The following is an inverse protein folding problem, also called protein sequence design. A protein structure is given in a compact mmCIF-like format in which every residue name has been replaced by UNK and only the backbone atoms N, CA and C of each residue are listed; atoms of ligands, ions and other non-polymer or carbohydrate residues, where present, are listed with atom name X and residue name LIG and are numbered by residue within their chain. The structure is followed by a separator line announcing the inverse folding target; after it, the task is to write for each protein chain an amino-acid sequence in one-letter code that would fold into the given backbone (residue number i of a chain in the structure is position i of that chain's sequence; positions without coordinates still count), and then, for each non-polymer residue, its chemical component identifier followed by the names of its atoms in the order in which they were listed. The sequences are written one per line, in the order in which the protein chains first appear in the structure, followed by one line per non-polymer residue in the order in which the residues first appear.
data_IF_390141350132
#
_entry.id   IF_390141350132
#
_cell.length_a   1.000
_cell.length_b   1.000
_cell.length_c   1.000
_cell.angle_alpha   90.00
_cell.angle_beta   90.00
_cell.angle_gamma   90.00
#
_symmetry.space_group_name_H-M   'P 1'
#
loop_
_entity.id
_entity.type
_entity.pdbx_description
1 polymer ?
#
# COMPACT_ATOMS: atom_id res chain seq x y z
N UNK A 1 19.54 17.71 38.74
CA UNK A 1 20.16 17.28 37.54
C UNK A 1 18.95 15.98 37.19
N UNK A 2 18.46 16.13 36.13
CA UNK A 2 17.40 15.23 35.44
C UNK A 2 18.46 14.66 34.46
N UNK A 3 18.70 13.25 34.75
CA UNK A 3 19.75 12.33 33.85
C UNK A 3 18.21 11.86 33.19
N UNK A 4 18.66 12.66 31.43
CA UNK A 4 17.99 11.69 30.44
C UNK A 4 18.99 10.64 29.95
N UNK A 5 18.33 9.45 30.46
CA UNK A 5 18.90 8.34 29.81
C UNK A 5 18.93 7.79 28.57
N UNK A 6 19.66 7.50 27.70
CA UNK A 6 19.61 7.45 26.14
C UNK A 6 19.79 6.03 26.18
N UNK A 7 18.51 5.76 25.20
CA UNK A 7 18.34 3.95 24.86
C UNK A 7 19.79 3.60 24.05
N UNK A 8 20.72 3.30 24.45
CA UNK A 8 21.83 2.64 24.37
C UNK A 8 22.30 1.41 25.04
N UNK A 9 20.85 0.75 25.55
CA UNK A 9 20.95 -0.48 26.31
C UNK A 9 20.75 -2.10 25.30
N UNK A 10 21.82 -1.93 24.37
CA UNK A 10 22.29 -3.50 23.78
C UNK A 10 21.90 -4.65 24.43
N UNK A 11 21.13 -4.89 26.04
CA UNK A 11 20.88 -5.94 26.20
C UNK A 11 19.39 -6.18 26.82
N UNK A 12 18.54 -4.91 25.78
CA UNK A 12 17.21 -5.86 26.35
C UNK A 12 16.29 -5.71 24.28
N UNK A 13 17.24 -6.47 23.85
CA UNK A 13 16.67 -6.92 22.35
C UNK A 13 16.34 -8.47 22.60
N UNK A 14 15.22 -8.12 23.43
CA UNK A 14 14.26 -9.56 22.76
C UNK A 14 14.25 -9.97 21.57
N UNK A 15 14.60 -11.09 21.11
CA UNK A 15 14.56 -11.69 19.67
C UNK A 15 13.42 -11.51 19.18
N UNK A 16 13.10 -10.43 18.18
CA UNK A 16 11.87 -10.47 17.53
C UNK A 16 11.82 -11.21 16.79
N UNK A 17 10.95 -11.96 16.21
CA UNK A 17 10.79 -12.88 15.47
C UNK A 17 10.71 -12.32 14.29
N UNK A 18 11.63 -12.94 12.91
CA UNK A 18 12.11 -12.27 11.94
C UNK A 18 10.86 -12.28 11.01
N UNK A 19 11.15 -10.59 10.74
CA UNK A 19 10.14 -10.10 9.77
C UNK A 19 10.06 -10.95 8.13
N UNK A 20 9.56 -11.62 7.60
CA UNK A 20 9.70 -12.21 6.37
C UNK A 20 8.84 -11.02 5.11
N UNK A 21 9.59 -10.21 4.54
CA UNK A 21 8.88 -9.56 3.14
C UNK A 21 9.11 -10.29 1.78
N UNK A 22 8.10 -9.73 1.34
CA UNK A 22 7.74 -10.62 0.31
C UNK A 22 6.90 -9.62 -0.65
N UNK A 23 7.78 -9.56 -2.36
CA UNK A 23 7.29 -8.40 -2.58
C UNK A 23 6.08 -9.64 -4.06
N UNK A 24 5.08 -8.89 -4.46
CA UNK A 24 4.09 -9.80 -4.80
C UNK A 24 3.94 -8.62 -5.99
N UNK A 25 3.91 -8.94 -6.95
CA UNK A 25 3.92 -8.41 -8.67
C UNK A 25 2.48 -9.10 -9.01
N UNK A 26 1.71 -7.63 -9.57
CA UNK A 26 0.66 -7.43 -10.16
C UNK A 26 0.85 -7.39 -11.72
N UNK A 27 -0.18 -8.16 -12.24
CA UNK A 27 -0.10 -7.30 -13.96
C UNK A 27 -1.19 -6.41 -13.81
N UNK A 28 -0.95 -5.58 -14.94
CA UNK A 28 -2.27 -4.42 -15.00
C UNK A 28 -2.87 -4.91 -16.05
N UNK A 29 -4.20 -5.12 -15.84
CA UNK A 29 -5.63 -5.06 -16.64
C UNK A 29 -5.56 -4.57 -18.13
N UNK A 30 -6.30 -5.01 -19.03
CA UNK A 30 -6.17 -4.21 -20.37
C UNK A 30 -7.18 -2.76 -20.04
N UNK A 31 -7.74 -2.71 -19.31
CA UNK A 31 -8.48 -1.36 -18.92
C UNK A 31 -7.47 -0.47 -18.18
N UNK A 32 -7.09 -1.11 -16.81
CA UNK A 32 -5.95 -0.37 -16.63
C UNK A 32 -5.02 0.35 -17.38
N UNK A 33 -4.38 -0.33 -18.22
CA UNK A 33 -3.06 -0.32 -18.81
C UNK A 33 -3.51 0.71 -20.17
N UNK A 34 -4.68 0.92 -20.70
CA UNK A 34 -5.27 2.26 -21.14
C UNK A 34 -5.61 3.49 -20.54
N UNK A 35 -6.17 3.07 -19.83
CA UNK A 35 -5.99 4.28 -18.04
C UNK A 35 -4.67 5.03 -18.04
N UNK A 36 -4.01 3.99 -17.61
CA UNK A 36 -2.19 4.24 -17.57
C UNK A 36 -2.11 4.93 -18.14
N UNK A 37 -1.94 4.78 -19.67
CA UNK A 37 -1.21 5.36 -20.45
C UNK A 37 -1.74 6.63 -21.32
N UNK A 38 -3.40 6.70 -21.29
CA UNK A 38 -3.89 8.00 -20.98
C UNK A 38 -3.53 9.31 -20.47
N UNK A 39 -3.67 8.55 -19.01
CA UNK A 39 -3.00 9.49 -17.92
C UNK A 39 -1.78 10.39 -18.65
N UNK A 40 -0.71 9.30 -18.83
CA UNK A 40 0.75 9.71 -19.04
C UNK A 40 0.82 10.46 -19.94
N UNK A 41 -0.13 10.30 -21.29
CA UNK A 41 0.04 11.35 -22.23
C UNK A 41 -0.69 12.89 -22.07
N UNK A 42 -1.30 12.39 -21.34
CA UNK A 42 -2.71 13.73 -21.25
C UNK A 42 -1.69 14.74 -20.10
N UNK A 43 -0.71 14.45 -19.26
CA UNK A 43 -0.06 15.00 -18.32
C UNK A 43 1.26 15.56 -18.52
N UNK A 44 1.83 14.91 -19.77
CA UNK A 44 2.78 15.42 -20.57
C UNK A 44 2.61 16.44 -21.58
N UNK A 45 1.53 16.38 -22.10
CA UNK A 45 0.98 17.66 -22.58
C UNK A 45 1.09 18.95 -21.73
N UNK A 46 -0.28 18.70 -20.76
CA UNK A 46 0.09 19.59 -19.45
C UNK A 46 1.14 20.57 -19.15
N UNK A 47 2.31 19.84 -18.80
CA UNK A 47 3.71 19.70 -18.66
C UNK A 47 4.30 20.76 -18.99
N UNK A 48 4.07 20.49 -20.95
CA UNK A 48 4.71 21.67 -21.70
C UNK A 48 4.30 22.66 -22.02
N UNK A 49 2.61 22.58 -21.40
CA UNK A 49 1.83 23.99 -20.96
C UNK A 49 2.24 25.12 -19.73
N UNK A 50 2.80 24.75 -18.80
CA UNK A 50 2.81 24.91 -17.30
C UNK A 50 4.34 25.66 -17.00
N UNK A 51 4.47 26.32 -16.15
CA UNK A 51 5.24 27.12 -15.49
C UNK A 51 5.20 26.74 -14.14
N UNK A 52 6.58 26.45 -13.55
CA UNK A 52 7.23 25.67 -11.99
C UNK A 52 5.87 25.62 -10.89
N UNK A 53 5.64 26.54 -10.53
CA UNK A 53 4.64 26.06 -9.60
C UNK A 53 3.12 24.94 -9.62
N UNK A 54 2.77 25.36 -10.81
CA UNK A 54 1.40 24.66 -11.63
C UNK A 54 2.24 23.25 -12.11
N UNK A 55 3.84 23.10 -12.26
CA UNK A 55 4.08 21.89 -12.61
C UNK A 55 4.45 20.42 -11.64
N UNK A 56 4.53 21.26 -10.22
CA UNK A 56 4.43 20.47 -8.87
C UNK A 56 3.24 20.27 -8.62
N UNK A 57 2.07 20.57 -8.88
CA UNK A 57 0.12 20.29 -8.56
C UNK A 57 0.31 19.54 -9.66
N UNK A 58 0.84 19.41 -10.98
CA UNK A 58 0.04 18.39 -11.54
C UNK A 58 1.36 16.97 -12.14
N UNK A 59 2.24 17.12 -11.37
CA UNK A 59 3.18 15.73 -10.71
C UNK A 59 2.61 15.45 -10.29
N UNK A 60 1.98 15.89 -8.78
CA UNK A 60 1.69 15.08 -7.84
C UNK A 60 -0.16 14.54 -8.32
N UNK A 61 -1.02 15.33 -8.93
CA UNK A 61 -1.78 14.83 -9.42
C UNK A 61 -1.51 13.79 -10.75
N UNK A 62 -0.89 13.59 -11.13
CA UNK A 62 -0.17 12.64 -11.87
C UNK A 62 -0.22 11.42 -10.99
N UNK A 63 0.70 11.26 -10.01
CA UNK A 63 1.01 10.03 -9.35
C UNK A 63 -0.43 9.88 -8.38
N UNK A 64 -1.22 10.68 -8.09
CA UNK A 64 -2.26 10.11 -7.35
C UNK A 64 -3.11 9.18 -8.53
N UNK A 65 -3.30 9.93 -9.42
CA UNK A 65 -3.92 8.98 -10.83
C UNK A 65 -3.72 7.63 -10.82
N UNK A 66 -2.00 8.05 -10.98
CA UNK A 66 -1.66 6.65 -11.55
C UNK A 66 -1.63 5.53 -10.32
N UNK A 67 -1.05 6.05 -8.86
CA UNK A 67 -1.24 5.13 -7.61
C UNK A 67 -3.32 4.57 -7.77
N UNK A 68 -3.85 4.98 -7.82
CA UNK A 68 -5.34 5.03 -8.23
C UNK A 68 -5.50 3.98 -8.78
N UNK A 69 -4.93 4.05 -10.28
CA UNK A 69 -5.29 3.10 -11.19
C UNK A 69 -4.66 1.82 -11.01
N UNK A 70 -3.32 2.01 -10.61
CA UNK A 70 -3.02 0.86 -10.15
C UNK A 70 -3.61 -0.41 -8.85
N UNK A 71 -4.14 0.48 -7.91
CA UNK A 71 -5.04 0.00 -7.30
C UNK A 71 -5.88 -0.37 -7.48
N UNK A 72 -6.94 -0.09 -8.48
CA UNK A 72 -8.47 -0.48 -8.66
C UNK A 72 -8.58 1.05 -9.77
N UNK A 73 -9.31 1.08 -11.12
CA UNK A 73 -9.90 1.54 -12.10
C UNK A 73 -11.07 2.60 -11.28
N UNK A 74 -11.71 1.60 -10.85
CA UNK A 74 -12.88 2.37 -9.73
C UNK A 74 -12.34 3.59 -9.22
N UNK A 75 -11.43 3.83 -8.51
CA UNK A 75 -10.48 4.96 -7.74
C UNK A 75 -10.26 6.01 -8.41
N UNK A 76 -10.31 5.67 -10.28
CA UNK A 76 -10.24 6.70 -11.02
C UNK A 76 -11.51 7.10 -11.52
N UNK A 77 -11.82 6.24 -11.83
CA UNK A 77 -13.03 6.63 -13.05
C UNK A 77 -14.32 5.95 -11.89
N UNK A 78 -15.28 6.20 -11.39
CA UNK A 78 -16.23 6.05 -10.62
C UNK A 78 -17.05 5.17 -11.05
N UNK A 79 -17.47 4.63 -12.40
CA UNK A 79 -18.19 4.50 -13.47
C UNK A 79 -17.57 2.83 -13.94
N UNK A 80 -16.60 2.86 -13.56
CA UNK A 80 -15.23 1.80 -14.05
C UNK A 80 -15.95 0.26 -12.84
N UNK A 81 -15.99 -0.77 -13.87
CA UNK A 81 -16.70 -2.41 -12.94
C UNK A 81 -15.63 -2.31 -11.19
N UNK A 82 -16.45 -2.58 -10.60
CA UNK A 82 -16.32 -2.97 -9.05
C UNK A 82 -15.49 -4.45 -9.04
N UNK A 83 -16.27 -5.40 -9.78
CA UNK A 83 -15.36 -6.81 -9.88
C UNK A 83 -13.98 -6.69 -9.28
N UNK A 84 -13.76 -8.03 -9.28
CA UNK A 84 -12.19 -8.11 -9.25
C UNK A 84 -11.37 -8.55 -9.98
N UNK A 85 -12.05 -9.07 -11.14
CA UNK A 85 -11.20 -8.64 -12.59
C UNK A 85 -10.44 -7.30 -13.21
N UNK A 86 -11.30 -6.73 -12.69
CA UNK A 86 -11.33 -5.06 -13.18
C UNK A 86 -9.49 -4.87 -12.59
N UNK A 87 -8.86 -5.49 -11.19
CA UNK A 87 -7.71 -4.84 -11.01
C UNK A 87 -6.77 -6.25 -10.37
N UNK A 88 -5.81 -6.33 -10.89
CA UNK A 88 -4.89 -7.23 -11.27
C UNK A 88 -3.86 -7.02 -9.68
N UNK A 89 -4.16 -6.21 -8.62
CA UNK A 89 -3.58 -6.61 -7.50
C UNK A 89 -4.84 -6.76 -7.39
N UNK A 90 -6.19 -6.69 -6.97
CA UNK A 90 -6.63 -7.48 -6.52
C UNK A 90 -7.06 -8.85 -6.75
N UNK A 91 -7.00 -9.73 -8.02
CA UNK A 91 -6.78 -10.57 -8.72
C UNK A 91 -5.51 -11.20 -7.51
N UNK A 92 -4.11 -10.93 -7.47
CA UNK A 92 -3.11 -11.43 -6.67
C UNK A 92 -3.52 -11.47 -5.23
N UNK A 93 -4.16 -10.69 -4.71
CA UNK A 93 -4.69 -10.29 -3.13
C UNK A 93 -6.07 -11.83 -2.80
N UNK A 94 -6.71 -11.74 -4.18
CA UNK A 94 -7.64 -12.57 -4.07
C UNK A 94 -6.58 -14.46 -3.54
N UNK A 95 -5.87 -14.71 -4.53
CA UNK A 95 -4.72 -15.64 -4.34
C UNK A 95 -4.03 -15.62 -2.94
N UNK A 96 -3.56 -14.92 -2.33
CA UNK A 96 -2.81 -14.47 -1.03
C UNK A 96 -3.71 -14.72 -0.23
N UNK A 97 -4.98 -13.98 -0.25
CA UNK A 97 -6.26 -14.32 0.78
C UNK A 97 -6.94 -16.33 1.03
N UNK A 98 -6.87 -16.28 -0.51
CA UNK A 98 -7.11 -17.72 -0.08
C UNK A 98 -6.31 -18.68 0.19
N UNK A 99 -5.17 -18.46 -0.15
CA UNK A 99 -3.74 -19.16 0.66
C UNK A 99 -3.56 -19.06 2.27
N UNK A 100 -3.80 -17.89 2.79
CA UNK A 100 -3.59 -17.69 4.20
C UNK A 100 -4.87 -18.19 4.63
N UNK A 101 -6.34 -18.02 4.67
CA UNK A 101 -7.12 -18.35 4.75
C UNK A 101 -7.20 -19.74 4.98
N UNK A 102 -7.03 -20.58 4.05
CA UNK A 102 -6.71 -22.12 4.46
C UNK A 102 -5.96 -22.53 5.44
N UNK A 103 -5.32 -21.79 5.88
CA UNK A 103 -4.39 -22.27 6.62
C UNK A 103 -4.82 -21.96 8.16
N UNK A 104 -6.35 -20.96 8.22
CA UNK A 104 -7.06 -20.59 9.54
C UNK A 104 -5.87 -18.94 10.03
N UNK A 105 -5.06 -18.68 9.12
CA UNK A 105 -4.53 -17.57 9.63
C UNK A 105 -4.85 -16.21 9.49
N UNK A 106 -4.55 -15.63 10.56
CA UNK A 106 -5.15 -14.24 10.39
C UNK A 106 -4.26 -13.04 9.53
N UNK A 107 -5.28 -12.30 8.62
CA UNK A 107 -4.56 -11.13 7.82
C UNK A 107 -5.08 -9.38 8.13
N UNK A 108 -4.23 -9.09 8.19
CA UNK A 108 -4.53 -7.15 7.68
C UNK A 108 -3.93 -6.57 6.46
N UNK A 109 -4.58 -6.34 5.94
CA UNK A 109 -5.12 -5.48 4.46
C UNK A 109 -4.65 -4.00 4.71
N UNK A 110 -3.74 -3.13 4.81
CA UNK A 110 -3.47 -1.96 4.37
C UNK A 110 -3.72 -1.40 2.75
N UNK A 111 -4.32 0.10 3.35
CA UNK A 111 -4.61 0.28 2.18
C UNK A 111 -4.37 2.01 2.17
N UNK A 112 -3.67 3.18 1.45
CA UNK A 112 -4.00 4.05 1.44
C UNK A 112 -5.48 5.15 1.54
N UNK A 113 -6.38 4.33 0.79
CA UNK A 113 -7.36 4.93 -0.06
C UNK A 113 -8.38 4.37 0.84
N UNK A 114 -9.32 5.23 1.82
CA UNK A 114 -10.45 4.75 2.15
C UNK A 114 -11.70 3.92 1.62
N UNK A 115 -12.01 4.65 0.38
CA UNK A 115 -12.53 4.07 -1.00
C UNK A 115 -12.25 2.71 -1.60
N UNK A 116 -10.91 2.86 -1.34
CA UNK A 116 -10.67 0.97 -1.86
C UNK A 116 -10.80 -0.21 -0.61
N UNK A 117 -10.49 0.44 0.60
CA UNK A 117 -11.20 -0.40 1.60
C UNK A 117 -12.62 -0.84 1.56
N UNK A 118 -13.12 0.23 1.43
CA UNK A 118 -14.55 0.10 1.26
C UNK A 118 -14.95 -1.04 -0.15
N UNK A 119 -14.30 -0.66 -1.22
CA UNK A 119 -14.74 -1.53 -2.51
C UNK A 119 -13.86 -2.78 -2.26
N UNK A 120 -12.67 -2.89 -1.21
CA UNK A 120 -12.17 -4.31 -1.31
C UNK A 120 -13.38 -4.82 0.21
N UNK A 121 -14.01 -4.46 1.02
CA UNK A 121 -15.74 -4.94 1.76
C UNK A 121 -16.27 -5.59 0.36
N UNK A 122 -16.88 -4.90 -0.62
CA UNK A 122 -17.64 -5.61 -1.33
C UNK A 122 -17.00 -6.60 -2.33
N UNK A 123 -15.78 -5.95 -2.62
CA UNK A 123 -14.79 -7.69 -3.44
C UNK A 123 -15.25 -8.94 -2.46
N UNK A 124 -14.43 -8.48 -1.56
CA UNK A 124 -14.40 -9.92 -0.36
C UNK A 124 -15.58 -10.11 -0.20
N UNK A 125 -16.60 -9.89 0.01
CA UNK A 125 -17.88 -10.27 0.38
C UNK A 125 -18.69 -11.10 -0.77
N UNK A 126 -18.23 -10.64 -1.91
CA UNK A 126 -18.57 -11.06 -2.91
C UNK A 126 -17.68 -12.65 -3.36
N UNK A 127 -16.34 -12.49 -3.50
CA UNK A 127 -15.22 -13.10 -3.64
C UNK A 127 -15.28 -14.68 -2.82
N UNK A 128 -15.30 -14.48 -1.49
CA UNK A 128 -15.20 -14.94 -0.01
C UNK A 128 -16.13 -15.28 0.92
N UNK A 129 -16.92 -14.54 0.69
CA UNK A 129 -18.30 -14.19 1.51
C UNK A 129 -17.84 -13.85 3.57
N UNK A 130 -17.01 -13.21 3.21
CA UNK A 130 -16.19 -12.93 4.45
C UNK A 130 -16.77 -11.41 4.65
N UNK A 131 -17.61 -11.24 5.20
CA UNK A 131 -17.51 -9.61 6.29
C UNK A 131 -16.42 -8.97 6.63
N UNK A 132 -15.68 -8.50 6.17
CA UNK A 132 -14.30 -7.94 6.77
C UNK A 132 -14.62 -6.34 7.32
N UNK A 133 -14.30 -6.56 8.91
CA UNK A 133 -14.11 -4.65 9.39
C UNK A 133 -13.08 -4.19 8.73
N UNK A 134 -13.57 -2.63 8.68
CA UNK A 134 -13.04 -1.14 7.96
C UNK A 134 -12.52 -0.49 9.27
N UNK A 135 -11.30 -0.53 9.59
CA UNK A 135 -10.72 0.69 10.29
C UNK A 135 -10.27 1.85 9.35
N UNK A 136 -10.92 2.94 9.55
CA UNK A 136 -10.78 4.26 9.16
C UNK A 136 -10.71 5.59 9.74
N UNK A 137 -10.36 6.68 8.90
CA UNK A 137 -10.32 7.91 10.04
C UNK A 137 -12.01 8.30 10.00
N UNK A 138 -13.38 8.26 9.91
CA UNK A 138 -14.18 8.21 9.82
C UNK A 138 -14.83 7.67 10.94
N UNK A 139 -14.11 5.75 11.85
CA UNK A 139 -14.48 5.11 12.78
C UNK A 139 -14.60 5.91 13.93
N UNK A 140 -15.78 5.82 14.26
CA UNK A 140 -15.51 6.10 16.09
C UNK A 140 -14.57 6.15 16.95
N UNK A 141 -14.46 5.89 17.92
CA UNK A 141 -13.60 5.35 19.52
C UNK A 141 -14.00 4.00 19.51
N UNK A 142 -15.33 4.17 19.80
CA UNK A 142 -16.33 3.22 19.87
C UNK A 142 -15.84 1.50 18.89
N UNK A 143 -16.11 1.98 17.73
CA UNK A 143 -16.62 1.40 16.81
C UNK A 143 -14.71 0.58 16.60
N UNK A 144 -13.71 1.65 16.53
CA UNK A 144 -12.57 1.17 16.71
C UNK A 144 -12.31 -0.12 17.20
N UNK A 145 -12.90 0.33 18.76
CA UNK A 145 -12.33 -0.67 19.88
C UNK A 145 -13.03 -1.80 19.56
N UNK A 146 -14.39 -1.66 19.08
CA UNK A 146 -14.93 -2.82 18.97
C UNK A 146 -14.47 -4.12 18.07
N UNK A 147 -14.22 -2.91 16.25
CA UNK A 147 -13.29 -3.50 15.43
C UNK A 147 -11.84 -4.06 15.62
N UNK A 148 -11.10 -4.04 16.56
CA UNK A 148 -10.03 -4.56 16.44
C UNK A 148 -10.30 -5.70 18.07
N UNK A 149 -11.08 -5.52 19.16
CA UNK A 149 -11.40 -7.14 19.97
C UNK A 149 -11.92 -7.72 19.48
N UNK A 150 -12.79 -7.47 17.83
CA UNK A 150 -13.42 -8.78 17.18
C UNK A 150 -12.09 -9.58 16.37
N UNK A 151 -11.33 -8.40 15.86
CA UNK A 151 -9.47 -9.14 15.38
C UNK A 151 -8.82 -9.90 15.98
N UNK A 152 -8.92 -9.06 17.07
CA UNK A 152 -8.31 -10.03 17.97
C UNK A 152 -8.48 -11.09 19.06
N UNK A 153 -10.11 -11.48 19.30
CA UNK A 153 -10.21 -12.59 20.25
C UNK A 153 -11.26 -13.27 19.74
N UNK A 154 -12.06 -12.64 18.21
CA UNK A 154 -12.99 -13.74 17.83
C UNK A 154 -12.30 -14.59 16.90
N UNK A 155 -12.45 -15.99 16.63
CA UNK A 155 -11.92 -16.99 15.63
C UNK A 155 -12.48 -16.87 14.07
N UNK A 156 -13.31 -15.84 14.73
CA UNK A 156 -14.52 -15.86 13.23
C UNK A 156 -13.56 -14.70 12.23
N UNK A 157 -13.77 -13.81 12.93
CA UNK A 157 -12.63 -12.88 12.28
C UNK A 157 -11.37 -12.85 11.66
N UNK A 158 -10.85 -13.34 11.17
CA UNK A 158 -9.70 -13.66 10.25
C UNK A 158 -9.26 -12.52 9.51
N UNK A 159 -9.93 -11.41 8.78
CA UNK A 159 -9.44 -10.40 8.21
C UNK A 159 -10.22 -9.43 8.98
N UNK A 160 -8.80 -8.37 8.52
CA UNK A 160 -9.43 -6.99 8.85
C UNK A 160 -8.65 -5.64 8.14
N UNK A 161 -9.32 -4.80 7.34
CA UNK A 161 -8.86 -4.03 6.51
C UNK A 161 -8.75 -3.04 6.94
N UNK A 162 -7.52 -1.44 6.60
CA UNK A 162 -7.49 -0.71 7.32
C UNK A 162 -7.18 0.61 6.21
N UNK A 163 -6.69 1.90 6.84
CA UNK A 163 -6.57 2.99 5.86
C UNK A 163 -5.61 3.83 6.97
N UNK A 164 -5.09 4.17 6.50
CA UNK A 164 -3.06 4.31 7.34
C UNK A 164 -3.55 5.95 7.79
N UNK A 165 -4.28 6.53 7.27
CA UNK A 165 -5.06 8.22 8.02
C UNK A 165 -5.76 7.86 9.08
N UNK A 166 -6.49 6.93 9.38
CA UNK A 166 -6.78 6.36 10.39
C UNK A 166 -5.45 5.53 11.69
N UNK A 167 -4.42 5.78 11.07
CA UNK A 167 -3.64 4.72 12.22
C UNK A 167 -2.55 5.87 13.23
N UNK A 168 -3.10 6.76 13.31
CA UNK A 168 -2.67 7.94 14.37
C UNK A 168 -2.61 7.41 16.00
N UNK A 169 -3.05 6.12 16.14
CA UNK A 169 -3.56 5.67 17.53
C UNK A 169 -2.72 4.34 17.32
N UNK A 170 -2.20 3.95 18.77
CA UNK A 170 -1.45 2.87 19.07
C UNK A 170 -2.33 1.76 19.41
N UNK A 171 -2.62 1.29 18.39
CA UNK A 171 -3.58 -0.15 17.93
C UNK A 171 -2.54 -1.21 18.22
N UNK A 172 -3.18 -2.05 19.13
CA UNK A 172 -1.71 -3.59 18.98
C UNK A 172 -2.93 -4.92 18.54
N UNK A 173 -2.39 -5.35 17.05
CA UNK A 173 -2.70 -6.11 16.52
C UNK A 173 -2.20 -7.19 16.06
N UNK A 174 -1.27 -8.04 17.70
CA UNK A 174 -0.81 -9.10 17.44
C UNK A 174 -1.45 -10.45 16.90
N UNK A 175 -2.58 -10.30 16.54
CA UNK A 175 -2.86 -12.23 16.59
C UNK A 175 -2.94 -12.19 14.57
N UNK A 176 -2.85 -11.02 14.21
CA UNK A 176 -2.05 -10.49 12.80
C UNK A 176 -0.68 -11.79 12.66
N UNK A 177 -0.89 -13.03 11.73
CA UNK A 177 0.27 -13.66 11.42
C UNK A 177 0.37 -12.91 9.93
N UNK A 178 -0.22 -12.35 8.76
CA UNK A 178 0.02 -11.86 7.46
C UNK A 178 -0.63 -10.13 7.70
N UNK A 179 0.75 -9.38 6.94
CA UNK A 179 0.13 -8.34 7.02
C UNK A 179 0.33 -8.05 4.87
N UNK A 180 -0.59 -7.32 4.23
CA UNK A 180 -0.97 -6.90 3.11
C UNK A 180 -0.59 -5.52 2.63
N UNK A 181 0.40 -4.87 2.22
CA UNK A 181 0.51 -3.45 1.87
C UNK A 181 -0.60 -3.31 0.34
N UNK A 182 -1.21 -3.51 0.37
CA UNK A 182 -2.36 -3.10 -0.97
C UNK A 182 -1.67 -2.19 -1.87
N UNK A 183 -0.94 -0.84 -1.23
CA UNK A 183 -0.91 -0.04 -2.35
C UNK A 183 0.73 0.47 -1.30
N UNK A 184 1.83 0.67 -2.67
CA UNK A 184 3.04 0.78 -2.47
C UNK A 184 3.07 2.08 -1.62
N UNK A 185 4.07 2.10 -0.65
CA UNK A 185 4.78 3.09 0.56
C UNK A 185 6.30 3.60 -0.12
N UNK A 186 6.11 4.72 -0.30
CA UNK A 186 7.40 4.78 -0.92
C UNK A 186 8.29 5.10 0.36
N UNK A 187 8.06 5.79 1.95
CA UNK A 187 8.92 6.08 2.64
C UNK A 187 8.83 4.53 3.03
N UNK A 188 9.64 3.81 3.20
CA UNK A 188 10.20 2.04 4.46
C UNK A 188 9.68 2.86 5.76
N UNK A 189 9.53 4.05 6.19
CA UNK A 189 9.64 4.52 7.56
C UNK A 189 8.14 4.28 7.75
N UNK A 190 7.07 4.72 7.06
CA UNK A 190 5.74 5.32 7.08
C UNK A 190 4.96 3.43 7.13
N UNK A 191 5.65 2.37 6.26
CA UNK A 191 5.20 1.01 6.03
C UNK A 191 5.63 0.41 6.93
N UNK A 192 7.01 0.84 7.87
CA UNK A 192 7.34 -0.25 8.81
C UNK A 192 6.26 0.26 9.94
N UNK A 193 5.94 1.57 10.24
CA UNK A 193 5.14 1.94 11.39
C UNK A 193 3.87 1.58 11.18
N UNK A 194 3.27 1.36 9.87
CA UNK A 194 2.08 0.41 9.77
C UNK A 194 2.07 -1.03 10.21
N UNK A 195 3.18 -1.40 9.65
CA UNK A 195 3.77 -2.74 9.61
C UNK A 195 4.38 -3.61 11.78
N UNK A 196 4.84 -2.46 11.64
CA UNK A 196 5.01 -2.68 13.32
C UNK A 196 3.71 -2.37 14.22
N UNK A 197 2.61 -1.84 13.78
CA UNK A 197 0.99 -2.07 14.47
C UNK A 197 0.52 -3.67 14.38
N UNK A 198 1.18 -4.31 13.95
CA UNK A 198 0.79 -5.58 13.73
C UNK A 198 1.83 -6.37 14.38
N UNK A 199 2.97 -5.89 14.63
CA UNK A 199 4.09 -6.53 15.08
C UNK A 199 4.50 -5.90 16.02
N UNK A 200 4.43 -6.39 18.02
CA UNK A 200 5.12 -5.84 19.03
C UNK A 200 6.14 -6.69 19.06
N UNK A 201 6.84 -5.68 20.49
CA UNK A 201 8.06 -6.84 21.16
C UNK A 201 6.93 -8.05 21.92
N UNK A 202 7.27 -9.16 22.32
CA UNK A 202 6.52 -10.08 22.98
C UNK A 202 5.39 -11.09 22.23
N UNK A 203 5.43 -10.76 20.55
CA UNK A 203 4.55 -11.81 19.89
C UNK A 203 5.71 -13.01 19.71
N UNK A 204 5.45 -14.45 19.94
CA UNK A 204 5.93 -15.22 19.32
C UNK A 204 6.02 -16.18 18.12
N UNK A 205 5.06 -15.35 17.25
CA UNK A 205 4.79 -15.82 15.94
C UNK A 205 5.56 -14.71 14.75
N UNK A 206 6.21 -15.51 13.94
CA UNK A 206 6.50 -15.02 12.47
C UNK A 206 5.29 -14.07 11.59
N UNK A 207 5.59 -12.93 10.94
CA UNK A 207 4.94 -12.47 10.34
C UNK A 207 5.37 -11.92 9.13
N UNK A 208 4.55 -11.89 8.03
CA UNK A 208 4.77 -12.56 6.45
C UNK A 208 4.10 -11.09 5.91
N UNK A 209 5.16 -10.41 5.35
CA UNK A 209 4.05 -8.94 4.96
C UNK A 209 4.36 -9.23 3.68
N UNK A 210 3.34 -9.28 2.70
CA UNK A 210 2.94 -9.11 1.14
C UNK A 210 3.20 -7.81 0.84
N UNK A 211 3.73 -6.83 -0.23
CA UNK A 211 3.96 -5.50 -0.95
C UNK A 211 3.18 -6.17 -2.12
N UNK A 212 2.50 -5.28 -2.19
CA UNK A 212 1.51 -5.43 -3.55
C UNK A 212 2.21 -4.57 -4.98
N UNK A 213 2.57 -4.96 -5.96
CA UNK A 213 3.44 -3.95 -6.25
C UNK A 213 3.07 -4.02 -8.23
N UNK A 214 2.68 -2.97 -8.70
CA UNK A 214 2.59 -3.25 -10.31
C UNK A 214 3.55 -3.41 -11.26
N UNK A 215 3.79 -4.40 -11.79
CA UNK A 215 4.62 -4.63 -12.86
C UNK A 215 4.82 -3.88 -14.50
N UNK A 216 5.76 -3.67 -14.48
CA UNK A 216 6.28 -2.55 -15.49
C UNK A 216 5.97 -1.14 -15.67
N UNK A 217 5.31 -0.74 -14.22
CA UNK A 217 4.63 0.49 -13.56
C UNK A 217 5.96 1.50 -13.16
N UNK A 218 5.46 2.73 -12.52
CA UNK A 218 6.60 3.11 -11.78
C UNK A 218 6.56 2.90 -10.26
N UNK A 219 5.34 2.01 -9.92
CA UNK A 219 5.94 1.29 -8.53
C UNK A 219 6.97 0.25 -8.63
N UNK A 220 6.66 -0.58 -9.55
CA UNK A 220 8.27 -0.97 -9.71
C UNK A 220 9.38 -0.50 -10.08
N UNK A 221 9.67 0.38 -10.91
CA UNK A 221 10.70 1.06 -11.12
C UNK A 221 11.04 1.85 -9.97
N UNK A 222 10.33 2.23 -8.84
CA UNK A 222 10.78 3.16 -7.38
C UNK A 222 10.69 2.06 -6.39
N UNK A 223 10.38 0.65 -6.31
CA UNK A 223 10.72 -0.07 -5.47
C UNK A 223 12.45 -0.65 -6.05
N UNK A 224 12.40 -1.29 -7.41
CA UNK A 224 13.94 -1.35 -7.74
C UNK A 224 15.10 -0.12 -7.17
N UNK A 225 14.66 1.24 -7.79
CA UNK A 225 15.90 2.29 -7.04
C UNK A 225 15.64 2.21 -5.41
N UNK A 226 14.89 2.13 -4.44
CA UNK A 226 14.80 1.70 -3.29
C UNK A 226 15.68 0.53 -3.09
N UNK A 227 16.23 -0.72 -3.68
CA UNK A 227 16.72 -1.50 -3.40
C UNK A 227 17.73 -1.37 -3.78
N UNK A 228 18.65 -0.54 -4.58
CA UNK A 228 19.65 -0.48 -5.06
C UNK A 228 20.53 0.68 -4.35
N UNK A 229 20.03 1.04 -3.08
CA UNK A 229 20.89 1.72 -2.30
C UNK A 229 21.10 3.16 -2.79
N UNK A 230 20.42 3.55 -4.15
CA UNK A 230 21.34 4.79 -4.86
C UNK A 230 20.96 5.63 -3.95
N UNK A 231 22.18 7.40 -4.25
CA UNK A 231 21.70 8.55 -3.60
C UNK A 231 20.34 9.00 -3.48
N UNK A 232 19.29 8.57 -4.45
CA UNK A 232 18.14 9.13 -4.31
C UNK A 232 16.92 7.79 -2.96
N UNK A 233 17.50 7.47 -2.93
CA UNK A 233 16.76 6.46 -1.61
C UNK A 233 16.72 7.11 -0.15
N UNK A 234 18.10 8.20 0.07
CA UNK A 234 18.04 9.33 1.17
C UNK A 234 17.03 10.17 0.52
N UNK A 235 16.46 10.63 -0.53
CA UNK A 235 15.94 11.85 -1.01
C UNK A 235 14.74 11.35 -0.78
N UNK A 236 13.94 9.84 -0.97
CA UNK A 236 12.50 9.62 -0.96
C UNK A 236 12.39 9.34 0.41
N UNK A 237 13.19 8.77 1.72
CA UNK A 237 12.88 9.09 3.24
C UNK A 237 13.13 10.21 3.36
N UNK A 238 13.68 11.12 2.84
CA UNK A 238 13.81 12.40 3.69
C UNK A 238 12.32 13.21 3.11
N UNK A 239 11.95 13.03 1.88
CA UNK A 239 11.17 13.80 0.99
C UNK A 239 9.34 13.09 0.86
N UNK A 240 9.60 11.91 1.01
CA UNK A 240 8.52 11.14 0.60
C UNK A 240 8.13 10.66 -0.85
N UNK A 241 7.03 11.52 -1.14
CA UNK A 241 6.70 11.72 -2.73
C UNK A 241 7.25 13.10 -3.41
N UNK A 242 7.86 13.94 -2.80
CA UNK A 242 7.99 15.68 -3.10
C UNK A 242 9.67 15.10 -3.64
N UNK A 243 10.41 14.17 -3.82
CA UNK A 243 11.57 13.92 -4.69
C UNK A 243 11.17 13.77 -6.27
N UNK A 244 9.86 13.64 -6.54
CA UNK A 244 9.69 12.94 -8.05
C UNK A 244 9.08 14.55 -8.61
N UNK A 245 9.02 15.42 -7.76
CA UNK A 245 8.61 16.68 -8.00
C UNK A 245 10.26 17.50 -8.75
N UNK A 246 10.63 16.74 -8.13
CA UNK A 246 12.39 17.59 -8.15
C UNK A 246 13.27 16.77 -9.74
N UNK A 247 12.81 15.93 -10.21
CA UNK A 247 12.65 15.04 -11.29
C UNK A 247 12.67 16.35 -12.53
N UNK A 248 13.84 15.99 -13.54
CA UNK A 248 14.41 16.44 -14.80
C UNK A 248 12.98 16.07 -15.56
N UNK A 249 12.22 16.36 -16.90
CA UNK A 249 10.88 16.27 -17.68
C UNK A 249 11.63 15.12 -18.21
N UNK A 250 12.77 14.53 -18.40
CA UNK A 250 13.11 12.96 -19.16
C UNK A 250 13.25 11.64 -17.66
N UNK A 251 13.22 12.63 -16.97
CA UNK A 251 13.40 11.71 -15.66
C UNK A 251 12.41 10.87 -15.22
N UNK A 252 11.43 12.06 -14.83
CA UNK A 252 9.69 11.44 -14.14
C UNK A 252 9.39 11.07 -15.86
N UNK A 253 9.24 11.23 -17.42
CA UNK A 253 9.19 10.01 -17.82
C UNK A 253 9.77 8.86 -18.18
N UNK A 254 10.80 8.55 -18.26
CA UNK A 254 11.54 7.64 -17.66
C UNK A 254 10.78 6.95 -16.66
N UNK A 255 10.41 7.41 -15.56
CA UNK A 255 9.60 6.52 -13.88
C UNK A 255 8.29 6.52 -14.68
N UNK A 256 7.41 7.23 -15.06
CA UNK A 256 6.22 7.16 -15.10
C UNK A 256 5.36 6.52 -16.43
N UNK A 257 6.50 5.99 -17.67
CA UNK A 257 6.42 5.24 -18.61
C UNK A 257 6.11 3.85 -18.52
N UNK A 258 5.23 3.06 -19.24
CA UNK A 258 5.18 2.00 -19.17
C UNK A 258 6.69 0.84 -19.52
N UNK A 259 6.67 0.11 -19.47
CA UNK A 259 8.22 -0.56 -19.75
C UNK A 259 7.16 -1.75 -21.15
N UNK A 260 8.33 -1.61 -22.04
CA UNK A 260 8.14 -1.98 -23.16
C UNK A 260 7.47 -3.37 -23.65
N UNK A 261 7.78 -4.35 -22.85
CA UNK A 261 7.29 -5.76 -22.46
C UNK A 261 5.68 -5.58 -21.95
N UNK A 262 5.56 -4.62 -21.21
CA UNK A 262 4.03 -4.33 -20.70
C UNK A 262 3.34 -3.69 -21.72
N UNK A 263 3.56 -3.08 -22.38
CA UNK A 263 2.73 -1.85 -23.56
C UNK A 263 1.71 -2.24 -24.34
N UNK A 264 2.05 -4.45 -25.18
CA UNK A 264 1.63 -4.53 -25.87
C UNK A 264 -0.16 -4.65 -25.22
N UNK A 265 -1.29 -4.86 -26.42
CA UNK A 265 -2.19 -4.79 -25.81
C UNK A 265 -2.37 -6.38 -26.61
#
# INVERSE_FOLDING_TARGET
MMLRRMKTDKSIINDLPEKLVTDCYANLTLEQKILYQQIVEQTQQRLEQKDGIDQKGAIFALLTALKQVCCHPALYIEESSHESEASGKTQILLGLLRSILCRSEKVLIFTQYARMGFLLQEILKTELNIESPFLHGGSSLAQRKAMVDSFQNDPNTVLMILSIRAGGTGLNLTAASHVIHYDLWWNPAVENQATDRAFRIGQDKQVTVHRLITEGTFEEKINEMLQDKAALVEDVVAKGETWVTELSPSELKSLITLREDHVQI
#
